data_IF_787443729601
#
_entry.id   IF_787443729601
#
_cell.length_a   1.000
_cell.length_b   1.000
_cell.length_c   1.000
_cell.angle_alpha   90.00
_cell.angle_beta   90.00
_cell.angle_gamma   90.00
#
_symmetry.space_group_name_H-M   'P 1'
#
loop_
_entity.id
_entity.type
_entity.pdbx_description
1 polymer ?
#
# COMPACT_ATOMS: atom_id res chain seq x y z
N UNK A 1 -43.76 -45.89 43.41
CA UNK A 1 -44.90 -45.07 43.14
C UNK A 1 -45.08 -44.12 42.18
N UNK A 2 -45.23 -44.24 40.80
CA UNK A 2 -45.29 -43.75 39.66
C UNK A 2 -45.75 -41.90 39.76
N UNK A 3 -44.70 -40.57 39.41
CA UNK A 3 -45.77 -39.62 39.48
C UNK A 3 -46.45 -39.42 37.80
N UNK A 4 -47.89 -39.70 38.26
CA UNK A 4 -48.19 -39.38 36.96
C UNK A 4 -48.30 -38.05 36.51
N UNK A 5 -48.19 -38.18 34.77
CA UNK A 5 -47.79 -37.07 34.17
C UNK A 5 -49.06 -36.57 33.71
N UNK A 6 -49.29 -35.11 33.85
CA UNK A 6 -50.70 -34.36 33.72
C UNK A 6 -50.46 -33.84 32.33
N UNK A 7 -51.26 -34.44 31.35
CA UNK A 7 -51.06 -33.73 30.04
C UNK A 7 -52.51 -32.95 30.10
N UNK A 8 -52.36 -31.47 30.09
CA UNK A 8 -53.26 -30.09 29.24
C UNK A 8 -53.13 -29.75 28.27
N UNK A 9 -53.92 -30.38 27.23
CA UNK A 9 -54.57 -30.19 26.05
C UNK A 9 -53.91 -29.00 25.46
N UNK A 10 -52.77 -29.38 23.91
CA UNK A 10 -53.24 -28.58 23.20
C UNK A 10 -51.30 -28.23 22.55
N UNK A 11 -50.52 -28.38 23.32
CA UNK A 11 -48.90 -28.07 22.99
C UNK A 11 -47.92 -28.93 23.91
N UNK A 12 -47.67 -30.29 22.78
CA UNK A 12 -46.83 -30.61 23.81
C UNK A 12 -45.48 -30.04 24.48
N UNK A 13 -45.32 -29.57 25.40
CA UNK A 13 -43.70 -28.72 25.34
C UNK A 13 -43.32 -29.78 25.07
N UNK A 14 -42.31 -29.82 23.87
CA UNK A 14 -40.86 -30.52 23.67
C UNK A 14 -39.79 -29.97 25.04
N UNK A 15 -39.50 -31.11 26.01
CA UNK A 15 -37.89 -30.90 26.79
C UNK A 15 -37.43 -30.87 26.12
N UNK A 16 -35.86 -29.68 26.48
CA UNK A 16 -34.94 -29.60 25.67
C UNK A 16 -33.94 -30.97 24.87
N UNK A 17 -34.47 -32.19 26.49
CA UNK A 17 -34.19 -33.45 26.57
C UNK A 17 -34.35 -34.63 25.79
N UNK A 18 -36.20 -34.36 25.29
CA UNK A 18 -36.57 -34.41 24.23
C UNK A 18 -35.88 -33.97 22.76
N UNK A 19 -35.76 -32.98 22.41
CA UNK A 19 -34.87 -32.33 21.11
C UNK A 19 -33.43 -33.68 20.78
N UNK A 20 -32.54 -33.74 22.15
CA UNK A 20 -31.33 -34.30 22.12
C UNK A 20 -31.10 -36.09 21.91
N UNK A 21 -32.19 -36.75 22.49
CA UNK A 21 -33.00 -38.08 22.44
C UNK A 21 -33.21 -38.39 20.25
N UNK A 22 -34.09 -37.02 19.86
CA UNK A 22 -34.01 -37.26 18.42
C UNK A 22 -33.00 -37.29 17.51
N UNK A 23 -31.41 -36.72 17.99
CA UNK A 23 -30.41 -37.05 16.82
C UNK A 23 -29.32 -38.17 17.77
N UNK A 24 -29.50 -38.68 18.95
CA UNK A 24 -28.73 -39.72 19.40
C UNK A 24 -28.70 -40.87 18.47
N UNK A 25 -27.46 -41.34 18.08
CA UNK A 25 -27.42 -42.85 17.04
C UNK A 25 -26.59 -43.89 18.21
N UNK A 26 -27.41 -44.74 18.28
CA UNK A 26 -26.65 -45.63 19.22
C UNK A 26 -25.92 -46.46 18.60
N UNK A 27 -24.27 -46.50 18.27
CA UNK A 27 -23.61 -47.50 16.97
C UNK A 27 -22.72 -48.81 18.67
N UNK A 28 -23.00 -50.12 17.94
CA UNK A 28 -22.17 -50.78 18.65
C UNK A 28 -20.79 -50.87 17.94
N UNK A 29 -19.71 -50.85 18.62
CA UNK A 29 -18.17 -51.14 17.94
C UNK A 29 -18.19 -52.54 17.79
N UNK A 30 -17.32 -53.03 16.51
CA UNK A 30 -17.47 -54.90 16.53
C UNK A 30 -16.78 -55.32 17.25
N UNK A 31 -15.92 -54.91 17.90
CA UNK A 31 -15.07 -55.28 19.24
C UNK A 31 -14.71 -54.25 20.60
N UNK A 32 -14.60 -54.81 22.03
CA UNK A 32 -14.39 -53.66 22.91
C UNK A 32 -12.73 -53.43 22.92
N UNK A 33 -12.13 -54.01 22.07
CA UNK A 33 -10.40 -53.71 21.88
C UNK A 33 -10.76 -52.55 21.26
N UNK A 34 -11.53 -52.31 20.10
CA UNK A 34 -11.55 -51.37 18.95
C UNK A 34 -12.14 -49.80 19.92
N UNK A 35 -12.71 -50.23 20.57
CA UNK A 35 -13.43 -49.02 22.17
C UNK A 35 -12.12 -48.42 22.24
N UNK A 36 -11.59 -49.46 23.05
CA UNK A 36 -10.48 -49.03 24.08
C UNK A 36 -9.32 -48.19 23.26
N UNK A 37 -9.05 -48.79 22.05
CA UNK A 37 -8.37 -48.03 20.93
C UNK A 37 -8.35 -46.49 20.35
N UNK A 38 -10.38 -46.38 20.38
CA UNK A 38 -10.91 -45.05 19.91
C UNK A 38 -10.86 -43.95 20.99
N UNK A 39 -10.93 -44.16 22.59
CA UNK A 39 -10.55 -43.89 23.52
C UNK A 39 -9.46 -43.23 23.90
N UNK A 40 -8.20 -44.12 23.92
CA UNK A 40 -6.61 -43.83 24.05
C UNK A 40 -6.91 -42.45 22.56
N UNK A 41 -7.45 -42.47 21.61
CA UNK A 41 -6.94 -41.59 20.78
C UNK A 41 -8.32 -40.22 20.62
N UNK A 42 -9.08 -40.72 21.16
CA UNK A 42 -9.70 -39.37 22.02
C UNK A 42 -8.89 -39.00 22.89
N UNK A 43 -8.24 -39.33 24.02
CA UNK A 43 -7.83 -38.40 25.09
C UNK A 43 -6.74 -37.68 24.73
N UNK A 44 -5.80 -38.65 23.56
CA UNK A 44 -4.54 -38.10 22.91
C UNK A 44 -4.75 -36.14 22.43
N UNK A 45 -6.19 -36.58 21.56
CA UNK A 45 -6.59 -35.45 21.60
C UNK A 45 -7.30 -34.27 22.28
N UNK A 46 -7.41 -34.84 23.58
CA UNK A 46 -8.30 -33.54 24.12
C UNK A 46 -9.54 -34.02 24.20
N UNK A 47 -9.94 -34.70 23.37
CA UNK A 47 -11.36 -34.83 22.92
C UNK A 47 -12.23 -35.73 23.54
N UNK A 48 -13.62 -35.25 24.14
CA UNK A 48 -14.72 -36.71 24.04
C UNK A 48 -14.80 -38.02 22.87
N UNK A 49 -15.13 -39.08 23.17
CA UNK A 49 -14.98 -40.11 22.54
C UNK A 49 -16.37 -39.54 21.83
N UNK A 50 -17.52 -38.93 21.82
CA UNK A 50 -18.83 -38.75 20.99
C UNK A 50 -18.09 -37.35 20.18
N UNK A 51 -17.31 -36.74 20.59
CA UNK A 51 -16.88 -35.74 19.56
C UNK A 51 -15.93 -36.18 18.30
N UNK A 52 -14.87 -37.30 18.73
CA UNK A 52 -14.07 -37.32 18.03
C UNK A 52 -15.05 -38.49 17.01
N UNK A 53 -15.51 -39.36 17.43
CA UNK A 53 -16.77 -40.42 16.53
C UNK A 53 -16.96 -39.24 15.78
N UNK A 54 -17.88 -38.16 15.45
CA UNK A 54 -18.50 -37.29 14.58
C UNK A 54 -17.20 -36.63 13.87
N UNK A 55 -16.27 -35.56 14.27
CA UNK A 55 -15.48 -35.52 13.66
C UNK A 55 -14.88 -36.12 12.89
N UNK A 56 -14.55 -37.27 13.06
CA UNK A 56 -13.87 -38.56 12.43
C UNK A 56 -14.90 -38.47 10.90
N UNK A 57 -16.06 -38.72 11.74
CA UNK A 57 -16.99 -39.55 10.47
C UNK A 57 -17.02 -38.70 9.22
N UNK A 58 -17.89 -37.13 10.32
CA UNK A 58 -17.65 -35.70 9.09
C UNK A 58 -16.35 -35.94 8.66
N UNK A 59 -15.37 -35.75 8.92
CA UNK A 59 -14.57 -35.98 7.78
C UNK A 59 -13.78 -36.52 6.99
N UNK A 60 -14.65 -38.09 6.94
CA UNK A 60 -14.37 -39.04 6.03
C UNK A 60 -15.75 -38.48 4.83
N UNK A 61 -17.04 -38.52 5.58
CA UNK A 61 -18.01 -38.15 4.46
C UNK A 61 -17.64 -36.70 3.90
N UNK A 62 -16.94 -35.73 4.31
CA UNK A 62 -16.23 -35.04 3.78
C UNK A 62 -15.23 -34.79 2.94
N UNK A 63 -15.08 -36.01 3.13
CA UNK A 63 -13.98 -36.77 2.06
C UNK A 63 -14.49 -37.32 1.01
N UNK A 64 -15.91 -38.31 0.78
CA UNK A 64 -16.86 -38.62 -0.04
C UNK A 64 -17.58 -38.26 -0.75
N UNK A 65 -18.05 -36.67 -0.04
CA UNK A 65 -18.90 -36.10 -0.79
C UNK A 65 -18.19 -34.95 -1.14
N UNK A 66 -17.74 -34.75 -2.46
CA UNK A 66 -17.27 -33.96 -3.48
C UNK A 66 -17.64 -32.55 -3.31
N UNK A 67 -17.38 -31.72 -2.07
CA UNK A 67 -17.54 -30.58 -1.63
C UNK A 67 -16.24 -30.41 -1.85
N UNK A 68 -15.40 -30.05 -3.47
CA UNK A 68 -13.97 -30.27 -2.97
C UNK A 68 -13.41 -28.90 -3.42
N UNK A 69 -14.32 -27.95 -2.54
CA UNK A 69 -13.80 -26.39 -2.64
C UNK A 69 -12.37 -26.24 -2.09
N UNK A 70 -11.74 -27.24 -0.93
CA UNK A 70 -10.73 -26.87 -0.21
C UNK A 70 -10.18 -28.87 -0.38
N UNK A 71 -9.43 -29.15 -1.11
CA UNK A 71 -8.58 -30.15 -1.53
C UNK A 71 -8.25 -31.20 -0.02
N UNK A 72 -7.82 -32.45 -0.28
CA UNK A 72 -7.20 -32.87 0.66
C UNK A 72 -6.26 -32.50 1.86
N UNK A 73 -6.33 -32.81 2.77
CA UNK A 73 -5.70 -32.12 4.10
C UNK A 73 -3.58 -31.74 3.60
N UNK A 74 -3.81 -32.65 2.51
CA UNK A 74 -2.05 -32.71 2.32
C UNK A 74 -1.98 -31.44 1.09
N UNK A 75 -3.15 -31.12 -0.59
CA UNK A 75 -3.40 -30.20 -0.56
C UNK A 75 -2.94 -28.38 -0.04
N UNK A 76 -4.07 -28.54 0.68
CA UNK A 76 -4.03 -27.69 1.57
C UNK A 76 -2.46 -26.92 2.25
N UNK A 77 -1.80 -28.09 2.91
CA UNK A 77 -0.65 -27.77 3.57
C UNK A 77 0.23 -27.02 2.26
N UNK A 78 0.48 -27.90 1.20
CA UNK A 78 1.20 -27.44 -0.20
C UNK A 78 0.80 -26.07 -0.43
N UNK A 79 -0.54 -25.90 -0.18
CA UNK A 79 -1.19 -24.27 -0.55
C UNK A 79 -0.82 -23.34 0.52
N UNK A 80 -0.42 -23.70 1.84
CA UNK A 80 0.06 -22.90 2.56
C UNK A 80 1.43 -22.76 2.30
N UNK A 81 2.59 -23.75 1.83
CA UNK A 81 3.71 -23.60 1.61
C UNK A 81 3.86 -22.67 0.85
N UNK A 82 2.89 -22.85 -0.51
CA UNK A 82 3.08 -21.65 -2.01
C UNK A 82 2.95 -20.44 -1.49
N UNK A 83 1.69 -19.86 -0.45
CA UNK A 83 1.39 -18.80 -0.10
C UNK A 83 2.54 -18.27 0.71
N UNK A 84 3.34 -18.55 1.88
CA UNK A 84 4.55 -18.60 2.45
C UNK A 84 5.78 -18.36 1.21
N UNK A 85 5.40 -18.91 0.86
CA UNK A 85 6.84 -18.44 -0.71
C UNK A 85 6.85 -17.17 -1.10
N UNK A 86 4.89 -17.10 -1.77
CA UNK A 86 4.83 -15.86 -2.88
C UNK A 86 4.95 -14.56 -1.54
N UNK A 87 4.55 -14.99 -0.32
CA UNK A 87 4.42 -13.43 0.71
C UNK A 87 6.13 -13.17 1.04
N UNK A 88 7.07 -13.83 0.98
CA UNK A 88 8.33 -13.80 1.28
C UNK A 88 8.93 -13.40 0.16
N UNK A 89 8.63 -13.52 -0.94
CA UNK A 89 8.79 -13.26 -2.51
C UNK A 89 8.23 -11.55 -2.57
N UNK A 90 7.25 -11.57 -2.43
CA UNK A 90 6.68 -10.06 -2.27
C UNK A 90 7.14 -9.13 -1.49
N UNK A 91 7.69 -9.79 0.11
CA UNK A 91 8.47 -9.06 1.12
C UNK A 91 9.82 -8.14 0.66
N UNK A 92 10.26 -9.19 -0.18
CA UNK A 92 11.88 -8.90 -0.78
C UNK A 92 11.86 -7.74 -1.54
N UNK A 93 10.42 -8.29 -2.37
CA UNK A 93 10.50 -7.14 -3.82
C UNK A 93 9.66 -6.22 -3.25
N UNK A 94 9.13 -5.57 -2.42
CA UNK A 94 8.75 -4.52 -1.25
C UNK A 94 10.10 -3.81 -0.77
N UNK A 95 10.78 -4.57 0.03
CA UNK A 95 12.18 -3.60 0.71
C UNK A 95 12.74 -3.34 -0.53
N UNK A 96 13.32 -3.73 -1.36
CA UNK A 96 14.05 -3.44 -2.75
C UNK A 96 13.13 -2.00 -3.31
N UNK A 97 12.03 -2.06 -3.72
CA UNK A 97 11.36 -1.15 -4.16
C UNK A 97 11.14 0.14 -3.03
N UNK A 98 10.96 0.20 -1.67
CA UNK A 98 11.22 1.09 -1.23
C UNK A 98 12.39 1.88 -0.66
N UNK A 99 13.55 1.02 -0.61
CA UNK A 99 14.62 1.35 -0.78
C UNK A 99 15.38 2.27 -2.29
N UNK A 100 14.52 2.20 -3.20
CA UNK A 100 14.91 2.77 -4.65
C UNK A 100 13.57 4.34 -4.34
N UNK A 101 12.73 3.88 -4.12
CA UNK A 101 11.92 4.99 -4.01
C UNK A 101 12.44 6.21 -2.86
N UNK A 102 12.72 5.98 -2.19
CA UNK A 102 13.58 6.90 -0.98
C UNK A 102 15.07 7.28 -1.39
N UNK A 103 15.96 6.52 -2.19
CA UNK A 103 16.99 7.00 -3.23
C UNK A 103 16.76 8.05 -4.03
N UNK A 104 15.12 7.82 -4.59
CA UNK A 104 14.74 8.91 -6.02
C UNK A 104 14.21 9.80 -5.54
N UNK A 105 13.67 9.63 -3.89
CA UNK A 105 13.26 10.59 -3.32
C UNK A 105 14.13 12.01 -2.86
N UNK A 106 14.85 11.22 -2.64
CA UNK A 106 16.48 11.82 -2.22
C UNK A 106 17.39 12.72 -3.65
N UNK A 107 17.28 12.33 -4.31
CA UNK A 107 17.70 12.63 -5.39
C UNK A 107 16.69 13.52 -6.30
N UNK A 108 15.68 13.43 -6.12
CA UNK A 108 14.36 14.34 -6.57
C UNK A 108 14.86 16.06 -5.64
N UNK A 109 14.77 15.25 -4.59
CA UNK A 109 14.93 16.58 -3.17
C UNK A 109 16.34 17.44 -3.39
N UNK A 110 17.36 16.68 -3.52
CA UNK A 110 18.87 17.02 -4.45
C UNK A 110 18.33 18.04 -5.50
N UNK A 111 17.92 17.41 -6.63
CA UNK A 111 17.81 18.30 -7.97
C UNK A 111 16.78 19.40 -7.32
N UNK A 112 15.69 19.24 -6.76
CA UNK A 112 14.78 20.27 -6.28
C UNK A 112 15.91 21.72 -5.66
N UNK A 113 16.97 21.10 -4.97
CA UNK A 113 17.80 21.98 -3.95
C UNK A 113 18.90 22.22 -5.03
N UNK A 114 19.29 21.60 -5.47
CA UNK A 114 20.58 21.80 -6.46
C UNK A 114 20.57 23.54 -7.78
N UNK A 115 19.29 23.64 -7.55
CA UNK A 115 18.89 25.23 -8.55
C UNK A 115 18.78 26.17 -7.46
N UNK A 116 19.00 26.05 -6.14
CA UNK A 116 19.08 27.12 -4.67
C UNK A 116 20.61 26.92 -4.70
N UNK A 117 21.42 25.65 -4.62
CA UNK A 117 22.65 25.69 -3.83
C UNK A 117 24.01 25.31 -4.72
N UNK A 118 23.84 25.18 -6.29
CA UNK A 118 25.05 24.68 -6.89
C UNK A 118 25.14 25.74 -8.24
N UNK A 119 23.71 25.52 -8.28
CA UNK A 119 23.63 26.39 -9.71
C UNK A 119 22.95 28.15 -9.28
N UNK A 120 23.38 29.19 -9.51
CA UNK A 120 23.13 30.55 -9.94
C UNK A 120 23.99 31.32 -9.91
N UNK A 121 25.62 31.04 -9.06
CA UNK A 121 26.89 32.02 -8.88
C UNK A 121 26.58 33.05 -10.21
N UNK A 122 26.78 32.37 -11.64
CA UNK A 122 26.56 33.07 -12.95
C UNK A 122 25.26 33.78 -12.73
N UNK A 123 24.07 33.13 -12.46
CA UNK A 123 22.76 33.83 -13.04
C UNK A 123 22.62 34.93 -11.85
N UNK A 124 22.77 34.80 -10.68
CA UNK A 124 23.08 35.82 -9.46
C UNK A 124 23.98 37.22 -10.21
N UNK A 125 25.10 36.62 -10.68
CA UNK A 125 25.87 37.78 -11.32
C UNK A 125 25.43 38.25 -12.29
N UNK A 126 25.06 37.69 -13.22
CA UNK A 126 24.07 37.90 -14.25
C UNK A 126 22.83 39.20 -13.51
N UNK A 127 21.94 38.50 -12.57
CA UNK A 127 21.29 39.58 -12.14
C UNK A 127 21.19 40.50 -11.45
N UNK A 128 22.93 40.06 -10.78
CA UNK A 128 23.36 41.77 -10.41
C UNK A 128 23.55 42.55 -11.52
N UNK A 129 23.51 42.36 -12.58
CA UNK A 129 24.56 42.86 -13.43
C UNK A 129 23.46 43.47 -14.30
N UNK A 130 22.16 42.97 -14.70
CA UNK A 130 20.58 43.73 -15.34
C UNK A 130 20.36 44.65 -14.16
N UNK A 131 20.13 44.26 -12.61
CA UNK A 131 20.03 45.23 -11.95
C UNK A 131 20.86 46.63 -11.75
N UNK A 132 22.23 45.91 -12.15
CA UNK A 132 23.05 47.20 -12.18
C UNK A 132 23.15 47.99 -13.46
N UNK A 133 22.94 47.73 -14.73
CA UNK A 133 22.75 47.71 -15.62
C UNK A 133 21.65 49.05 -15.62
N UNK A 134 20.38 48.31 -15.40
CA UNK A 134 19.31 49.10 -14.99
C UNK A 134 18.94 50.21 -14.30
N UNK A 135 19.62 50.26 -13.22
CA UNK A 135 19.98 51.03 -12.43
C UNK A 135 21.36 52.36 -12.95
N UNK A 136 21.77 52.70 -13.62
CA UNK A 136 22.42 53.06 -13.96
C UNK A 136 22.15 53.77 -15.48
N UNK A 137 21.37 52.95 -16.49
CA UNK A 137 20.77 53.86 -17.65
C UNK A 137 19.45 54.21 -17.14
N UNK A 138 18.74 53.80 -16.64
CA UNK A 138 16.97 54.27 -15.98
C UNK A 138 16.19 53.28 -17.27
N UNK A 139 16.51 53.43 -18.15
CA UNK A 139 15.99 52.90 -19.54
C UNK A 139 16.87 51.39 -20.97
N UNK A 140 16.44 50.71 -20.90
CA UNK A 140 17.47 49.80 -21.90
C UNK A 140 16.25 49.40 -23.01
N UNK A 141 16.73 49.32 -24.35
CA UNK A 141 16.42 48.64 -25.09
C UNK A 141 16.35 46.93 -25.22
N UNK A 142 15.38 46.43 -25.68
CA UNK A 142 15.27 44.93 -25.48
C UNK A 142 16.56 44.30 -26.27
N UNK A 143 17.26 44.65 -27.40
CA UNK A 143 18.19 44.20 -28.03
C UNK A 143 19.19 44.15 -27.26
N UNK A 144 19.76 45.72 -26.69
CA UNK A 144 21.08 46.01 -26.31
C UNK A 144 21.36 45.48 -24.78
N UNK A 145 20.04 45.02 -24.32
CA UNK A 145 20.25 44.22 -23.02
C UNK A 145 21.01 43.38 -22.90
N UNK A 146 21.17 42.60 -24.05
CA UNK A 146 21.95 41.01 -23.97
C UNK A 146 23.63 41.22 -24.15
N UNK A 147 23.34 42.73 -25.14
CA UNK A 147 24.91 42.91 -25.29
C UNK A 147 25.58 43.71 -24.29
N UNK A 148 25.14 44.87 -23.59
CA UNK A 148 25.54 45.41 -22.09
C UNK A 148 26.00 44.26 -21.11
N UNK A 149 25.19 43.03 -20.95
CA UNK A 149 25.56 42.01 -19.87
C UNK A 149 26.79 41.15 -20.53
N UNK A 150 27.12 41.62 -21.91
CA UNK A 150 27.92 40.69 -22.68
C UNK A 150 27.71 39.10 -22.91
N UNK A 151 26.14 39.01 -23.04
CA UNK A 151 25.59 37.40 -23.45
C UNK A 151 25.27 37.63 -25.19
N UNK A 152 25.48 36.72 -25.69
CA UNK A 152 25.12 35.94 -27.04
C UNK A 152 24.27 35.39 -27.29
N UNK A 153 22.54 36.43 -27.19
CA UNK A 153 21.89 34.76 -26.97
C UNK A 153 21.93 33.81 -28.34
N UNK A 154 22.33 33.51 -29.31
CA UNK A 154 22.42 32.58 -30.32
C UNK A 154 23.30 31.29 -29.71
N UNK A 155 24.39 31.47 -28.86
CA UNK A 155 25.74 31.02 -28.45
C UNK A 155 25.08 29.93 -27.15
N UNK A 156 24.40 31.19 -26.10
CA UNK A 156 24.23 30.49 -25.06
C UNK A 156 22.33 30.43 -24.95
N UNK A 157 22.10 29.89 -25.49
CA UNK A 157 20.49 29.49 -25.44
C UNK A 157 19.78 29.77 -23.78
N UNK A 158 20.35 28.27 -23.36
CA UNK A 158 19.78 28.80 -21.86
C UNK A 158 19.87 29.53 -21.05
N UNK A 159 20.93 30.21 -21.16
CA UNK A 159 21.41 31.54 -20.07
C UNK A 159 20.16 32.75 -20.84
N UNK A 160 20.96 32.92 -22.19
CA UNK A 160 19.03 33.77 -22.19
C UNK A 160 17.83 33.59 -21.96
N UNK A 161 17.60 32.12 -22.56
CA UNK A 161 16.11 31.50 -21.02
C UNK A 161 15.75 32.17 -20.10
N UNK A 162 17.05 32.04 -19.25
CA UNK A 162 16.96 32.45 -17.45
C UNK A 162 16.75 33.67 -17.79
N UNK A 163 17.70 34.68 -18.37
CA UNK A 163 17.71 35.99 -18.32
C UNK A 163 16.04 36.54 -18.81
N UNK A 164 15.43 35.90 -19.33
CA UNK A 164 14.31 36.61 -19.57
C UNK A 164 13.02 36.09 -18.50
N UNK A 165 13.07 34.96 -17.60
CA UNK A 165 12.78 34.66 -16.60
C UNK A 165 12.84 35.64 -15.63
N UNK A 166 13.98 35.86 -15.36
CA UNK A 166 14.14 37.17 -14.40
C UNK A 166 13.61 38.30 -14.74
N UNK A 167 14.17 38.59 -16.31
CA UNK A 167 13.26 40.26 -16.71
C UNK A 167 11.78 40.35 -16.29
N UNK A 168 10.48 38.52 -16.39
CA UNK A 168 9.21 38.72 -16.23
C UNK A 168 9.31 38.86 -14.84
N UNK A 169 10.20 38.27 -13.77
CA UNK A 169 10.19 38.61 -12.46
C UNK A 169 10.42 39.44 -12.31
N UNK A 170 11.59 40.46 -12.34
CA UNK A 170 11.32 42.09 -12.36
C UNK A 170 10.42 42.98 -12.57
N UNK A 171 9.40 42.38 -13.88
CA UNK A 171 8.32 43.27 -14.35
C UNK A 171 7.37 42.85 -13.38
N UNK A 172 7.07 41.56 -12.64
CA UNK A 172 6.29 41.02 -11.37
C UNK A 172 6.28 41.91 -10.39
N UNK A 173 7.22 42.46 -9.57
CA UNK A 173 7.52 42.54 -8.39
C UNK A 173 7.81 44.01 -8.67
N UNK A 174 7.30 44.73 -10.20
CA UNK A 174 7.12 46.62 -10.10
C UNK A 174 8.28 47.16 -10.46
N UNK A 175 9.62 46.28 -10.52
CA UNK A 175 11.34 47.27 -10.60
C UNK A 175 11.19 47.86 -11.68
N UNK A 176 10.57 46.76 -13.20
CA UNK A 176 10.48 47.03 -14.50
C UNK A 176 9.73 47.48 -14.61
N UNK A 177 9.18 48.16 -16.06
CA UNK A 177 7.79 48.65 -17.16
C UNK A 177 8.37 48.04 -18.19
N UNK A 178 8.41 46.94 -18.69
CA UNK A 178 7.53 46.96 -20.50
C UNK A 178 6.98 47.87 -21.39
N UNK A 179 7.82 48.69 -21.80
CA UNK A 179 7.13 49.84 -22.87
C UNK A 179 7.69 49.30 -24.04
N UNK A 180 7.15 48.02 -24.27
CA UNK A 180 6.64 47.51 -25.91
C UNK A 180 8.66 47.38 -26.24
N UNK A 181 8.90 48.38 -27.01
CA UNK A 181 10.35 48.24 -27.39
C UNK A 181 11.93 48.62 -26.05
N UNK A 182 11.12 48.96 -24.98
CA UNK A 182 12.35 49.52 -24.08
C UNK A 182 11.67 48.98 -22.59
N UNK A 183 12.80 49.08 -21.55
CA UNK A 183 12.22 48.24 -20.29
C UNK A 183 12.84 49.84 -19.65
N UNK A 184 11.96 50.31 -18.62
CA UNK A 184 12.01 51.49 -18.04
C UNK A 184 11.94 50.73 -16.33
N UNK A 185 13.22 51.25 -15.60
CA UNK A 185 13.37 51.19 -14.69
C UNK A 185 12.53 52.18 -13.54
N UNK A 186 11.83 51.31 -12.85
CA UNK A 186 10.91 52.42 -11.93
C UNK A 186 11.22 53.49 -10.69
N UNK A 187 12.10 52.71 -10.26
CA UNK A 187 12.77 52.98 -8.96
C UNK A 187 13.98 54.35 -8.51
#
# INVERSE_FOLDING_TARGET
MAKERFEKKGRKKEYKTDTIMKRAVLVYLPSEEMKEKWQKLADKSGLSISRFVIEHVENSLSQENEDTSYGTRADLIKRIKELEEEMREIEKKYEILSKAYERLEEENKRYRTMPFLEEMEGFRKYERKIIEAFKERGKIEKGELFDIIGINPMKQADVAKGINRQLENLERYGLIEDKGRWWVWKY
#
